data_IF_072673326960
#
_entry.id   IF_072673326960
#
_cell.length_a   1.000
_cell.length_b   1.000
_cell.length_c   1.000
_cell.angle_alpha   90.00
_cell.angle_beta   90.00
_cell.angle_gamma   90.00
#
_symmetry.space_group_name_H-M   'P 1'
#
loop_
_entity.id
_entity.type
_entity.pdbx_description
1 polymer ?
#
# COMPACT_ATOMS: atom_id res chain seq x y z
N UNK A 1 -9.37 -13.54 -3.88
CA UNK A 1 -8.53 -12.61 -4.68
C UNK A 1 -8.54 -11.43 -4.61
N UNK A 2 -9.68 -10.32 -4.71
CA UNK A 2 -9.53 -8.90 -4.16
C UNK A 2 -8.96 -8.67 -2.63
N UNK A 3 -8.93 -9.27 -2.11
CA UNK A 3 -8.44 -9.04 -0.31
C UNK A 3 -7.46 -9.60 -0.64
N UNK A 4 -6.32 -10.62 -1.26
CA UNK A 4 -5.18 -10.86 -1.15
C UNK A 4 -4.39 -10.04 -2.12
N UNK A 5 -4.73 -9.07 -3.39
CA UNK A 5 -4.30 -7.77 -3.33
C UNK A 5 -4.31 -6.87 -2.75
N UNK A 6 -4.95 -6.81 -2.08
CA UNK A 6 -5.43 -5.86 -1.02
C UNK A 6 -4.27 -5.96 0.13
N UNK A 7 -3.87 -6.97 0.41
CA UNK A 7 -2.83 -7.48 1.61
C UNK A 7 -1.90 -7.07 1.23
N UNK A 8 -1.43 -7.84 0.27
CA UNK A 8 -0.31 -7.55 -0.62
C UNK A 8 -0.03 -5.99 -0.86
N UNK A 9 -0.87 -5.33 -1.22
CA UNK A 9 -0.69 -3.87 -1.44
C UNK A 9 -0.48 -3.08 -0.15
N UNK A 10 -0.84 -3.61 0.77
CA UNK A 10 -0.60 -2.72 2.47
C UNK A 10 0.53 -3.15 2.52
N UNK A 11 0.52 -4.00 2.31
CA UNK A 11 2.47 -4.55 2.91
C UNK A 11 3.73 -4.04 1.75
N UNK A 12 2.93 -3.72 0.15
CA UNK A 12 4.00 -2.45 0.00
C UNK A 12 4.18 -1.36 -0.08
N UNK A 13 3.13 -0.88 0.72
CA UNK A 13 2.95 0.33 1.14
C UNK A 13 3.78 0.76 2.25
N UNK A 14 3.70 -0.58 3.28
CA UNK A 14 4.04 -0.51 4.45
C UNK A 14 5.82 -0.56 4.50
N UNK A 15 6.09 -1.50 3.40
CA UNK A 15 7.53 -1.97 3.17
C UNK A 15 8.40 -0.35 2.67
N UNK A 16 7.96 0.18 2.11
CA UNK A 16 8.32 1.49 1.37
C UNK A 16 8.46 2.25 2.34
N UNK A 17 7.15 2.77 3.07
CA UNK A 17 7.39 3.22 4.10
C UNK A 17 8.62 3.01 5.41
N UNK A 18 8.60 1.86 5.55
CA UNK A 18 9.95 1.12 6.19
C UNK A 18 11.18 1.52 5.99
N UNK A 19 11.47 1.47 4.75
CA UNK A 19 13.02 1.38 3.66
C UNK A 19 13.08 2.71 4.20
N UNK A 20 13.47 3.43 5.20
CA UNK A 20 13.56 4.89 5.67
C UNK A 20 14.66 4.79 6.05
N UNK A 21 15.88 5.31 5.03
CA UNK A 21 17.31 5.75 5.13
C UNK A 21 17.87 6.80 6.23
N UNK A 22 18.51 6.06 7.29
CA UNK A 22 19.21 6.71 8.80
C UNK A 22 19.54 7.79 8.50
N UNK A 23 19.94 8.45 6.94
CA UNK A 23 20.76 9.51 7.10
C UNK A 23 19.67 10.30 5.86
N UNK A 24 19.28 10.21 5.13
CA UNK A 24 18.37 11.06 4.10
C UNK A 24 16.76 11.36 4.21
N UNK A 25 16.33 10.55 4.96
CA UNK A 25 14.61 10.33 4.92
C UNK A 25 14.27 10.03 3.77
N UNK A 26 12.81 9.82 3.77
CA UNK A 26 12.03 9.09 2.92
C UNK A 26 12.05 10.15 1.31
N UNK A 27 12.37 9.97 0.14
CA UNK A 27 12.44 10.45 -1.41
C UNK A 27 11.05 10.94 -1.45
N UNK A 28 10.48 12.25 -1.86
CA UNK A 28 9.30 12.44 -2.56
C UNK A 28 8.61 11.41 -3.44
N UNK A 29 9.39 10.96 -4.33
CA UNK A 29 9.00 9.41 -5.17
C UNK A 29 8.55 8.32 -4.50
N UNK A 30 9.19 8.40 -3.36
CA UNK A 30 8.43 6.95 -2.27
C UNK A 30 7.75 6.91 -1.49
N UNK A 31 7.69 8.52 -1.41
CA UNK A 31 6.14 8.72 -0.54
C UNK A 31 4.71 8.39 -1.56
N UNK A 32 5.19 9.27 -2.90
CA UNK A 32 3.92 9.19 -3.66
C UNK A 32 3.71 7.97 -4.01
N UNK A 33 4.63 6.92 -4.51
CA UNK A 33 4.42 5.64 -4.97
C UNK A 33 4.10 4.93 -3.55
N UNK A 34 4.23 5.16 -2.52
CA UNK A 34 3.67 4.27 -1.32
C UNK A 34 2.01 4.64 -0.88
N UNK A 35 1.92 6.23 -1.31
CA UNK A 35 0.44 6.37 -1.31
C UNK A 35 -0.08 6.58 -2.24
N UNK A 36 0.18 5.80 -3.61
CA UNK A 36 -0.73 5.01 -4.41
C UNK A 36 -0.81 3.36 -4.11
N UNK A 37 -0.01 2.65 -3.57
CA UNK A 37 -0.30 1.31 -2.94
C UNK A 37 -0.84 1.19 -2.13
N UNK A 38 -0.81 2.34 -1.60
CA UNK A 38 -2.10 2.04 0.20
C UNK A 38 -3.37 2.41 -0.17
N UNK A 39 -4.26 3.39 -1.19
CA UNK A 39 -5.51 3.76 -1.90
C UNK A 39 -5.42 2.69 -2.56
N UNK A 40 -4.88 1.90 -3.48
CA UNK A 40 -5.02 0.55 -4.38
C UNK A 40 -5.82 -0.13 -3.24
N UNK A 41 -4.80 -0.45 -1.67
CA UNK A 41 -4.88 -1.75 -1.37
C UNK A 41 -6.18 -1.24 -0.46
N UNK A 42 -6.62 -0.26 -0.10
CA UNK A 42 -7.95 0.29 0.32
C UNK A 42 -9.17 0.11 -0.27
N UNK A 43 -9.16 0.03 -1.65
CA UNK A 43 -10.12 -0.17 -2.91
C UNK A 43 -10.63 -1.16 -3.29
N UNK A 44 -9.14 -2.21 -3.19
CA UNK A 44 -9.08 -4.03 -4.02
C UNK A 44 -9.56 -4.15 -2.48
N UNK A 45 -9.17 -4.16 -0.71
CA UNK A 45 -9.81 -4.63 0.01
C UNK A 45 -11.54 -4.26 0.09
N UNK A 46 -12.04 -2.72 0.47
CA UNK A 46 -13.55 -2.83 0.09
C UNK A 46 -14.25 -3.56 -0.99
N UNK A 47 -13.53 -3.22 -2.25
CA UNK A 47 -14.24 -3.86 -3.51
C UNK A 47 -14.53 -5.53 -2.97
N UNK A 48 -13.09 -6.01 -2.64
CA UNK A 48 -12.82 -7.28 -1.89
C UNK A 48 -14.66 -7.98 -0.98
N UNK A 49 -14.41 -7.37 0.07
CA UNK A 49 -15.80 -7.07 0.97
C UNK A 49 -16.84 -6.90 0.29
N UNK A 50 -17.00 -6.05 -0.36
CA UNK A 50 -18.27 -5.66 -1.55
C UNK A 50 -18.96 -7.18 -1.85
N UNK A 51 -18.12 -7.65 -1.86
CA UNK A 51 -18.19 -8.98 -3.18
C UNK A 51 -18.48 -10.47 -2.32
N UNK A 52 -18.15 -9.85 -1.06
CA UNK A 52 -18.58 -11.29 -0.34
C UNK A 52 -19.49 -10.87 0.62
N UNK A 53 -20.56 -9.70 0.83
CA UNK A 53 -21.67 -9.47 1.32
C UNK A 53 -22.78 -9.57 -0.06
#
# INVERSE_FOLDING_TARGET
>A
MLLLVGGFLLGGAYSIWRADSDTKGRTGPQIGFAVVLLVGAVLATASGILRLV
#
